data_IF_653868658833
#
_entry.id   IF_653868658833
#
_cell.length_a   1.000
_cell.length_b   1.000
_cell.length_c   1.000
_cell.angle_alpha   90.00
_cell.angle_beta   90.00
_cell.angle_gamma   90.00
#
_symmetry.space_group_name_H-M   'P 1'
#
loop_
_entity.id
_entity.type
_entity.pdbx_description
1 polymer ?
#
# COMPACT_ATOMS: atom_id res chain seq x y z
N UNK A 1 -0.47 -19.86 -6.03
CA UNK A 1 -1.35 -18.88 -5.69
C UNK A 1 -2.03 -18.23 -4.63
N UNK A 2 -2.36 -18.69 -3.29
CA UNK A 2 -2.38 -18.57 -1.90
C UNK A 2 -1.33 -17.58 -1.47
N UNK A 3 -0.17 -18.57 -2.02
CA UNK A 3 0.86 -18.38 -1.26
C UNK A 3 1.51 -17.11 -1.97
N UNK A 4 1.38 -16.46 -3.28
CA UNK A 4 1.39 -15.08 -3.78
C UNK A 4 0.78 -14.08 -3.19
N UNK A 5 -0.38 -14.30 -3.07
CA UNK A 5 -1.09 -13.43 -2.55
C UNK A 5 -0.28 -13.44 -1.03
N UNK A 6 -0.25 -14.10 -0.49
CA UNK A 6 -0.19 -13.92 1.07
C UNK A 6 1.51 -12.88 0.68
N UNK A 7 1.97 -13.82 -0.22
CA UNK A 7 3.83 -12.96 -0.13
C UNK A 7 3.78 -11.20 -0.71
N UNK A 8 2.58 -11.11 -1.52
CA UNK A 8 2.48 -9.38 -1.67
C UNK A 8 1.59 -8.80 -0.89
N UNK A 9 0.64 -9.58 0.04
CA UNK A 9 0.55 -8.95 1.45
C UNK A 9 1.18 -8.25 2.37
N UNK A 10 2.01 -9.95 2.95
CA UNK A 10 3.11 -9.57 3.39
C UNK A 10 4.41 -8.21 3.16
N UNK A 11 4.38 -8.45 1.82
CA UNK A 11 5.42 -7.33 1.23
C UNK A 11 4.74 -6.24 1.84
N UNK A 12 3.62 -5.63 1.22
CA UNK A 12 2.50 -4.33 1.71
C UNK A 12 2.38 -4.41 3.18
N UNK A 13 2.65 -5.08 4.26
CA UNK A 13 2.44 -5.02 5.29
C UNK A 13 4.07 -4.39 6.47
N UNK A 14 4.90 -5.48 5.54
CA UNK A 14 6.42 -4.85 5.53
C UNK A 14 6.61 -3.90 5.17
N UNK A 15 5.87 -2.82 4.03
CA UNK A 15 6.10 -1.87 3.44
C UNK A 15 5.47 -1.03 4.63
N UNK A 16 3.88 -1.14 5.08
CA UNK A 16 3.69 -0.14 5.40
C UNK A 16 4.53 -0.05 7.05
N UNK A 17 4.82 -0.92 7.60
CA UNK A 17 4.91 -1.20 8.80
C UNK A 17 6.59 0.07 9.28
N UNK A 18 7.11 -0.42 8.20
CA UNK A 18 8.66 -0.01 7.88
C UNK A 18 8.41 1.80 7.73
N UNK A 19 7.28 1.96 7.10
CA UNK A 19 7.07 3.17 6.24
C UNK A 19 6.90 4.09 7.67
N UNK A 20 5.09 3.32 8.45
CA UNK A 20 5.14 4.06 9.88
C UNK A 20 6.01 4.31 10.76
N UNK A 21 7.00 3.36 11.24
CA UNK A 21 7.88 3.33 11.96
C UNK A 21 9.21 4.68 11.62
N UNK A 22 9.35 4.79 10.32
CA UNK A 22 10.36 5.65 9.59
C UNK A 22 9.41 7.28 9.54
N UNK A 23 8.08 7.36 9.56
CA UNK A 23 7.72 8.73 9.60
C UNK A 23 6.92 9.24 11.26
N UNK A 24 6.90 7.61 12.06
CA UNK A 24 7.16 8.26 13.32
C UNK A 24 8.12 8.48 14.28
N UNK A 25 9.08 7.63 13.73
CA UNK A 25 10.84 8.24 13.85
C UNK A 25 11.03 9.82 13.69
N UNK A 26 10.72 10.16 12.09
CA UNK A 26 10.98 11.79 11.68
C UNK A 26 9.86 12.39 12.64
N UNK A 27 8.72 11.82 13.11
CA UNK A 27 7.94 12.91 13.70
C UNK A 27 8.56 13.23 15.52
N UNK A 28 8.86 12.06 16.15
CA UNK A 28 9.99 12.54 17.45
C UNK A 28 10.77 12.95 17.06
N UNK A 29 11.62 12.78 16.49
CA UNK A 29 12.33 13.70 16.39
C UNK A 29 13.03 15.21 15.93
N UNK A 30 11.49 15.79 15.22
CA UNK A 30 10.92 17.05 15.37
C UNK A 30 10.45 17.55 16.69
N UNK A 31 9.66 16.77 17.49
CA UNK A 31 9.07 16.87 18.74
C UNK A 31 10.03 17.06 19.76
N UNK A 32 10.98 16.39 19.81
CA UNK A 32 12.41 16.43 20.37
C UNK A 32 13.31 17.97 20.12
N UNK A 33 12.61 18.08 19.41
CA UNK A 33 13.53 19.74 19.26
C UNK A 33 15.00 19.13 18.82
N UNK A 34 15.66 18.29 18.72
CA UNK A 34 17.10 18.13 17.89
C UNK A 34 16.62 17.30 16.65
N UNK A 35 16.19 18.18 15.86
CA UNK A 35 15.95 17.73 14.30
C UNK A 35 17.79 16.93 14.09
N UNK A 36 18.21 15.99 13.98
CA UNK A 36 19.61 14.85 13.46
C UNK A 36 19.74 15.82 12.17
N UNK A 37 20.70 16.67 11.81
CA UNK A 37 21.22 16.72 10.20
C UNK A 37 21.09 16.24 9.10
N UNK A 38 20.56 14.80 9.75
CA UNK A 38 20.59 13.72 8.62
C UNK A 38 19.26 13.97 8.12
N UNK A 39 18.09 14.35 8.87
CA UNK A 39 16.48 13.72 8.60
C UNK A 39 15.91 15.18 7.41
N UNK A 40 14.65 14.61 6.79
CA UNK A 40 14.06 15.63 5.79
C UNK A 40 13.53 16.60 6.54
N UNK A 41 13.45 16.62 8.30
CA UNK A 41 12.74 17.91 8.39
C UNK A 41 14.33 18.76 9.10
N UNK A 42 15.42 18.30 9.02
CA UNK A 42 16.73 19.07 9.61
C UNK A 42 16.94 19.76 8.24
N UNK A 43 16.89 18.95 7.15
CA UNK A 43 17.29 19.43 5.85
C UNK A 43 16.20 20.92 5.52
N UNK A 44 15.13 20.80 5.65
CA UNK A 44 13.77 22.34 5.72
C UNK A 44 14.60 22.98 6.94
N UNK A 45 14.62 22.60 7.76
CA UNK A 45 15.18 24.05 9.02
C UNK A 45 16.33 24.08 8.29
N UNK A 46 17.19 23.85 8.23
CA UNK A 46 18.40 24.27 7.63
C UNK A 46 18.19 25.12 6.04
N UNK A 47 17.08 24.62 5.26
CA UNK A 47 17.27 25.66 3.80
C UNK A 47 16.50 26.90 4.43
N UNK A 48 15.70 27.04 5.51
CA UNK A 48 14.55 27.87 5.97
C UNK A 48 16.00 29.14 6.81
N UNK A 49 16.83 28.84 7.31
CA UNK A 49 17.80 29.77 7.53
C UNK A 49 18.59 30.27 6.92
N UNK A 50 17.79 31.72 7.08
CA UNK A 50 17.69 32.82 6.55
C UNK A 50 18.05 33.25 5.01
N UNK A 51 16.72 32.25 4.31
CA UNK A 51 16.19 32.66 3.14
C UNK A 51 15.17 33.25 2.70
N UNK A 52 14.25 34.16 1.90
CA UNK A 52 13.49 35.04 1.58
C UNK A 52 11.99 34.06 1.70
N UNK A 53 11.00 34.66 1.63
CA UNK A 53 9.53 33.89 1.70
C UNK A 53 9.69 33.16 0.68
N UNK A 54 9.55 33.44 -0.56
CA UNK A 54 9.01 32.56 -2.03
C UNK A 54 10.03 31.16 -1.68
N UNK A 55 11.33 31.52 -1.49
CA UNK A 55 12.25 30.22 -1.11
C UNK A 55 11.86 29.00 -0.17
N UNK A 56 11.15 29.31 1.09
CA UNK A 56 9.80 28.69 1.91
C UNK A 56 8.92 27.80 1.29
N UNK A 57 8.19 28.88 0.32
CA UNK A 57 6.89 28.03 -0.52
C UNK A 57 7.81 26.91 -0.76
N UNK A 58 8.64 26.83 -2.41
CA UNK A 58 9.10 26.45 -3.13
C UNK A 58 9.76 24.94 -1.97
N UNK A 59 10.15 25.17 -1.21
CA UNK A 59 11.08 24.67 0.09
C UNK A 59 9.93 23.69 0.61
N UNK A 60 8.38 23.81 1.16
CA UNK A 60 7.54 22.98 1.58
C UNK A 60 7.10 22.48 0.11
N UNK A 61 6.64 23.04 -0.68
CA UNK A 61 6.25 22.07 -1.94
C UNK A 61 7.09 20.59 -2.12
N UNK A 62 8.30 21.03 -2.10
CA UNK A 62 9.20 20.13 -2.45
C UNK A 62 9.28 18.92 -1.08
N UNK A 63 8.73 19.26 0.21
CA UNK A 63 8.76 18.52 0.69
C UNK A 63 7.28 17.71 0.36
N UNK A 64 6.58 18.53 0.79
CA UNK A 64 5.37 17.93 0.40
C UNK A 64 5.38 16.39 -1.10
N UNK A 65 5.84 16.91 -2.03
CA UNK A 65 5.97 16.04 -3.34
C UNK A 65 6.84 14.69 -2.26
N UNK A 66 8.31 14.90 -2.13
CA UNK A 66 8.50 13.55 -1.20
C UNK A 66 7.94 13.02 -0.37
N UNK A 67 7.12 13.75 0.39
CA UNK A 67 5.90 12.79 0.99
C UNK A 67 4.80 12.23 0.45
N UNK A 68 4.30 12.75 -0.35
CA UNK A 68 2.98 12.17 -1.58
C UNK A 68 3.47 11.19 -2.13
N UNK A 69 4.80 11.44 -2.92
CA UNK A 69 5.50 10.18 -3.62
C UNK A 69 5.51 8.78 -2.76
N UNK A 70 5.97 8.87 -1.61
CA UNK A 70 5.75 7.96 -0.57
C UNK A 70 5.12 7.06 -0.04
N UNK A 71 3.79 8.28 0.03
CA UNK A 71 2.54 7.48 0.38
C UNK A 71 1.83 6.48 -1.13
N UNK A 72 2.51 6.96 -1.84
CA UNK A 72 1.72 6.69 -3.51
C UNK A 72 2.35 4.83 -3.56
N UNK A 73 3.07 4.62 -3.49
CA UNK A 73 3.46 3.15 -3.63
C UNK A 73 3.06 2.05 -2.69
N UNK A 74 2.06 2.84 -1.51
CA UNK A 74 1.33 1.81 -0.94
C UNK A 74 -0.14 1.34 -1.34
N UNK A 75 -0.65 2.90 -2.21
CA UNK A 75 -1.45 2.78 -2.95
C UNK A 75 -1.54 1.34 -3.90
N UNK A 76 -0.14 1.34 -4.87
CA UNK A 76 -0.27 0.80 -5.71
C UNK A 76 0.30 -0.69 -5.86
N UNK A 77 0.44 -0.89 -4.38
CA UNK A 77 0.62 -2.19 -4.05
C UNK A 77 -0.80 -2.77 -3.23
N UNK A 78 -1.81 -1.53 -2.78
CA UNK A 78 -2.97 -2.09 -2.90
C UNK A 78 -3.40 -2.44 -4.08
N UNK A 79 -3.68 -1.84 -4.88
CA UNK A 79 -4.35 -1.89 -6.99
C UNK A 79 -3.68 -3.62 -7.22
N UNK A 80 -2.80 -3.14 -7.11
CA UNK A 80 -2.02 -4.99 -7.28
C UNK A 80 -2.55 -5.97 -7.00
N UNK A 81 -2.64 -5.87 -5.57
CA UNK A 81 -3.28 -7.29 -4.68
C UNK A 81 -4.82 -7.52 -5.72
N UNK A 82 -5.49 -6.52 -5.76
CA UNK A 82 -7.03 -6.55 -6.46
C UNK A 82 -6.80 -7.07 -8.20
N UNK A 83 -5.79 -6.57 -8.77
CA UNK A 83 -5.10 -7.26 -10.06
C UNK A 83 -5.08 -8.46 -9.64
N UNK A 84 -4.35 -9.23 -8.71
CA UNK A 84 -4.16 -10.74 -8.38
C UNK A 84 -4.65 -11.38 -8.08
N UNK A 85 -6.24 -10.84 -7.68
CA UNK A 85 -7.52 -11.31 -7.14
C UNK A 85 -8.33 -11.83 -8.86
N UNK A 86 -8.18 -10.78 -9.61
CA UNK A 86 -8.52 -10.85 -11.13
C UNK A 86 -7.72 -12.07 -11.58
N UNK A 87 -6.73 -12.36 -11.66
CA UNK A 87 -5.40 -13.27 -12.25
C UNK A 87 -6.32 -14.73 -11.62
N UNK A 88 -6.31 -14.57 -9.95
CA UNK A 88 -7.08 -16.15 -9.39
C UNK A 88 -8.27 -16.18 -9.95
N UNK A 89 -9.20 -15.61 -10.31
CA UNK A 89 -10.23 -16.08 -10.99
C UNK A 89 -10.29 -16.18 -12.58
N UNK A 90 -9.20 -15.84 -13.53
CA UNK A 90 -9.03 -16.54 -14.87
C UNK A 90 -8.44 -17.64 -14.52
N UNK A 91 -7.36 -18.39 -13.97
CA UNK A 91 -6.73 -19.74 -13.32
C UNK A 91 -7.80 -20.50 -12.64
N UNK A 92 -8.60 -20.13 -11.69
CA UNK A 92 -9.92 -20.63 -11.37
C UNK A 92 -10.68 -21.40 -12.41
N UNK A 93 -11.14 -20.58 -13.15
CA UNK A 93 -11.98 -20.97 -14.81
C UNK A 93 -11.09 -21.92 -15.25
N UNK A 94 -9.60 -21.49 -15.72
CA UNK A 94 -8.74 -22.37 -16.48
C UNK A 94 -9.10 -23.64 -15.27
N UNK A 95 -8.74 -23.97 -14.60
CA UNK A 95 -9.07 -25.28 -14.08
C UNK A 95 -10.31 -25.79 -13.68
N UNK A 96 -11.38 -25.15 -13.60
CA UNK A 96 -12.89 -25.22 -14.00
C UNK A 96 -13.05 -26.21 -15.26
N UNK A 97 -12.69 -25.45 -16.25
CA UNK A 97 -13.04 -25.71 -17.28
C UNK A 97 -12.27 -27.17 -17.88
N UNK A 98 -10.93 -27.28 -17.41
CA UNK A 98 -10.05 -28.74 -17.89
C UNK A 98 -10.83 -29.56 -17.92
N UNK A 99 -11.82 -29.98 -16.60
CA UNK A 99 -12.22 -31.07 -16.53
C UNK A 99 -13.61 -31.84 -17.17
N UNK A 100 -14.00 -30.82 -17.70
CA UNK A 100 -14.87 -30.59 -18.94
C UNK A 100 -14.84 -31.58 -19.98
N UNK A 101 -15.15 -32.55 -20.12
CA UNK A 101 -14.98 -33.76 -21.19
C UNK A 101 -16.33 -33.45 -21.78
N UNK A 102 -17.07 -33.01 -23.10
CA UNK A 102 -18.11 -32.98 -23.63
C UNK A 102 -18.49 -35.00 -24.06
N UNK A 103 -17.40 -35.49 -24.39
CA UNK A 103 -17.83 -37.02 -24.82
C UNK A 103 -17.80 -37.89 -23.45
N UNK A 104 -17.56 -37.73 -22.42
CA UNK A 104 -17.61 -38.52 -21.39
C UNK A 104 -18.73 -38.37 -20.46
N UNK A 105 -19.99 -37.28 -21.34
CA UNK A 105 -21.42 -37.48 -20.11
C UNK A 105 -22.36 -38.67 -20.24
N UNK A 106 -21.39 -39.41 -20.55
CA UNK A 106 -22.48 -40.80 -20.93
C UNK A 106 -22.64 -41.89 -19.55
N UNK A 107 -21.56 -41.55 -18.62
CA UNK A 107 -21.39 -42.34 -17.40
C UNK A 107 -22.01 -41.72 -16.36
N UNK A 108 -22.48 -41.85 -15.71
CA UNK A 108 -22.72 -40.82 -14.08
C UNK A 108 -21.53 -40.60 -13.44
N UNK A 109 -20.22 -41.72 -13.38
CA UNK A 109 -18.98 -41.67 -13.04
C UNK A 109 -18.98 -40.43 -13.35
N UNK A 110 -18.41 -40.12 -14.79
CA UNK A 110 -17.72 -39.04 -15.27
C UNK A 110 -18.02 -37.66 -15.31
N UNK A 111 -19.80 -37.56 -14.59
CA UNK A 111 -20.23 -36.25 -14.37
C UNK A 111 -19.94 -36.08 -12.78
N UNK A 112 -19.86 -36.75 -12.17
CA UNK A 112 -19.08 -36.58 -10.49
C UNK A 112 -17.97 -35.73 -10.79
N UNK A 113 -17.09 -36.03 -11.69
CA UNK A 113 -15.37 -36.00 -11.65
C UNK A 113 -15.35 -34.52 -12.78
N UNK A 114 -16.36 -34.44 -13.32
CA UNK A 114 -16.33 -33.10 -13.86
C UNK A 114 -16.77 -32.01 -12.99
N UNK A 115 -18.03 -32.21 -12.23
CA UNK A 115 -18.65 -31.31 -11.08
C UNK A 115 -17.71 -31.47 -10.23
N UNK A 116 -16.89 -31.89 -9.71
CA UNK A 116 -15.39 -31.89 -8.79
C UNK A 116 -14.71 -30.98 -9.02
N UNK A 117 -14.31 -31.28 -10.69
CA UNK A 117 -13.16 -30.05 -10.99
C UNK A 117 -14.12 -28.44 -10.97
N UNK A 118 -14.76 -28.79 -11.47
CA UNK A 118 -15.72 -27.36 -11.86
C UNK A 118 -15.75 -26.73 -10.61
N UNK A 119 -16.47 -27.17 -9.45
CA UNK A 119 -16.69 -26.76 -8.03
C UNK A 119 -14.82 -26.14 -7.87
N UNK A 120 -13.87 -27.38 -7.75
CA UNK A 120 -12.51 -26.56 -7.37
C UNK A 120 -12.24 -25.52 -8.29
N UNK A 121 -12.15 -25.22 -9.47
CA UNK A 121 -11.71 -24.53 -10.39
C UNK A 121 -12.70 -22.81 -9.83
N UNK A 122 -13.60 -23.33 -9.87
CA UNK A 122 -14.56 -22.07 -8.82
C UNK A 122 -14.02 -21.95 -7.32
N UNK A 123 -13.94 -22.37 -6.53
CA UNK A 123 -13.48 -22.31 -5.41
C UNK A 123 -12.28 -21.74 -5.23
N UNK A 124 -11.29 -21.88 -6.00
CA UNK A 124 -9.98 -21.18 -6.41
C UNK A 124 -10.30 -19.84 -6.74
N UNK A 125 -10.93 -19.55 -7.97
CA UNK A 125 -11.65 -18.10 -8.34
C UNK A 125 -12.31 -17.51 -6.93
N UNK A 126 -13.15 -18.03 -6.16
CA UNK A 126 -14.10 -17.10 -5.24
C UNK A 126 -12.70 -16.89 -4.12
N UNK A 127 -12.02 -17.96 -3.83
CA UNK A 127 -11.09 -17.81 -2.33
C UNK A 127 -10.17 -16.70 -2.66
N UNK A 128 -9.62 -16.18 -4.20
CA UNK A 128 -8.32 -15.40 -4.45
C UNK A 128 -9.40 -13.86 -4.76
N UNK A 129 -10.32 -13.95 -5.51
CA UNK A 129 -10.73 -12.54 -5.10
C UNK A 129 -11.03 -12.22 -4.21
N UNK A 130 -11.31 -12.73 -3.15
CA UNK A 130 -12.10 -12.04 -1.68
C UNK A 130 -10.77 -12.07 -0.90
N UNK A 131 -9.78 -13.31 -0.90
CA UNK A 131 -8.66 -12.54 0.12
C UNK A 131 -8.30 -11.31 -0.86
N UNK A 132 -7.81 -11.37 -2.14
CA UNK A 132 -7.23 -10.11 -3.13
C UNK A 132 -8.08 -8.68 -2.21
N UNK A 133 -9.62 -8.62 -2.26
CA UNK A 133 -10.11 -7.85 -1.88
C UNK A 133 -9.81 -7.69 -0.49
N UNK A 134 -10.16 -8.14 0.26
CA UNK A 134 -9.94 -8.10 2.14
C UNK A 134 -8.71 -7.61 2.27
N UNK A 135 -7.85 -7.76 1.44
CA UNK A 135 -6.29 -7.63 2.00
C UNK A 135 -6.21 -5.84 1.47
N UNK A 136 -6.59 -5.30 0.22
CA UNK A 136 -6.65 -4.57 -0.28
C UNK A 136 -7.34 -3.86 0.53
N UNK A 137 -8.68 -4.06 1.10
CA UNK A 137 -9.50 -2.37 1.95
C UNK A 137 -8.45 -2.79 3.27
N UNK A 138 -7.64 -3.70 3.69
CA UNK A 138 -6.84 -3.40 4.72
C UNK A 138 -6.07 -2.36 4.41
N UNK A 139 -4.78 -2.66 4.11
CA UNK A 139 -3.95 -1.47 2.78
C UNK A 139 -4.38 -0.46 2.85
N UNK A 140 -6.16 -0.37 2.10
CA UNK A 140 -6.65 1.14 2.05
C UNK A 140 -6.61 2.02 3.29
N UNK A 141 -6.99 1.19 4.37
CA UNK A 141 -7.18 1.11 5.76
C UNK A 141 -6.20 2.11 6.15
N UNK A 142 -4.71 1.25 6.09
CA UNK A 142 -3.43 1.97 6.46
C UNK A 142 -2.83 2.91 5.63
N UNK A 143 -2.69 2.74 4.48
CA UNK A 143 -2.67 3.81 3.70
C UNK A 143 -3.47 5.29 4.05
N UNK A 144 -4.81 5.21 4.38
CA UNK A 144 -5.39 6.65 5.04
C UNK A 144 -4.92 6.66 6.26
N UNK A 145 -4.54 6.19 6.92
CA UNK A 145 -3.95 6.34 8.68
C UNK A 145 -2.60 6.87 8.05
N UNK A 146 -1.90 6.73 7.33
CA UNK A 146 -0.53 6.98 7.02
C UNK A 146 -0.27 8.48 6.60
N UNK A 147 -1.60 8.61 5.24
CA UNK A 147 -1.42 10.01 4.70
C UNK A 147 -2.29 10.94 5.74
N UNK A 148 -3.13 10.46 6.55
CA UNK A 148 -3.61 11.32 7.70
C UNK A 148 -2.12 12.05 8.56
N UNK A 149 -1.14 10.90 8.90
CA UNK A 149 -0.26 10.87 9.91
C UNK A 149 0.61 11.88 9.12
N UNK A 150 1.29 11.93 8.01
CA UNK A 150 2.35 12.61 6.83
C UNK A 150 1.31 13.85 6.54
N UNK A 151 0.68 14.38 6.91
CA UNK A 151 -0.25 15.96 6.67
C UNK A 151 -0.31 16.43 7.91
N UNK A 152 -0.15 15.45 9.04
CA UNK A 152 -0.10 16.51 10.45
C UNK A 152 1.21 16.56 10.68
N UNK A 153 2.39 15.62 10.38
CA UNK A 153 3.55 15.92 10.47
C UNK A 153 4.36 17.72 9.38
N UNK A 154 3.37 17.11 8.04
CA UNK A 154 3.69 18.61 7.66
C UNK A 154 3.15 20.01 7.87
N UNK A 155 2.17 19.85 8.41
CA UNK A 155 1.88 21.09 9.79
C UNK A 155 2.62 21.22 10.11
N UNK A 156 3.17 20.28 10.81
CA UNK A 156 3.79 20.72 12.35
C UNK A 156 5.18 20.94 11.48
N UNK A 157 5.98 20.74 11.07
CA UNK A 157 7.17 21.21 10.53
C UNK A 157 7.05 22.32 10.24
N UNK A 158 6.21 22.62 8.69
CA UNK A 158 5.68 24.46 8.84
C UNK A 158 5.44 25.42 9.80
N UNK A 159 4.61 25.17 10.63
CA UNK A 159 4.65 25.69 11.96
C UNK A 159 5.92 26.23 12.39
N UNK A 160 6.33 24.79 12.86
CA UNK A 160 7.61 24.75 13.72
C UNK A 160 8.77 25.97 12.69
N UNK A 161 8.76 25.84 11.52
CA UNK A 161 9.62 26.58 10.45
C UNK A 161 9.43 28.38 10.98
N UNK A 162 7.56 28.52 10.68
CA UNK A 162 7.40 29.71 11.13
C UNK A 162 7.61 30.67 12.14
N UNK A 163 7.15 30.19 13.38
CA UNK A 163 7.77 30.00 14.60
C UNK A 163 9.38 30.75 14.86
N UNK A 164 10.46 29.61 14.20
CA UNK A 164 11.88 29.96 14.29
C UNK A 164 12.35 31.47 13.28
N UNK A 165 11.43 31.30 12.76
CA UNK A 165 11.74 32.84 11.70
C UNK A 165 10.73 34.38 11.91
N UNK A 166 9.78 33.55 12.91
CA UNK A 166 9.04 35.17 13.54
C UNK A 166 10.05 35.72 14.93
N UNK A 167 11.02 35.66 15.14
CA UNK A 167 11.89 36.42 15.73
C UNK A 167 12.90 36.69 15.34
#
# INVERSE_FOLDING_TARGET
MTLAICAVFLFGLLLCTTRIWRINHELNAVEEGAPANRTRAGWYLDSISGRSGDSRTISAGLLRNRLGGEIAIVRHTAESLVFLGLVGTVIGFIVALSGVDPEASTRVDDVASMVGTLVAGMSIALYTTLVGAVLHVWLMINHRMLASGTSDLFNAIVELGERRVGV
#
